data_IF_652057464582
#
_entry.id   IF_652057464582
#
_cell.length_a   1.000
_cell.length_b   1.000
_cell.length_c   1.000
_cell.angle_alpha   90.00
_cell.angle_beta   90.00
_cell.angle_gamma   90.00
#
_symmetry.space_group_name_H-M   'P 1'
#
loop_
_entity.id
_entity.type
_entity.pdbx_description
1 polymer ?
#
# COMPACT_ATOMS: atom_id res chain seq x y z
N UNK A 1 -8.94 -17.93 2.34
CA UNK A 1 -9.71 -16.77 2.92
C UNK A 1 -11.21 -16.80 2.24
N UNK A 2 -12.78 -16.70 2.75
CA UNK A 2 -13.28 -16.69 1.36
C UNK A 2 -13.90 -15.87 1.28
N UNK A 3 -13.40 -15.36 -0.21
CA UNK A 3 -13.98 -13.75 -0.72
C UNK A 3 -15.13 -13.46 -0.62
N UNK A 4 -16.01 -12.41 -0.05
CA UNK A 4 -17.62 -12.04 0.22
C UNK A 4 -17.87 -11.31 -1.66
N UNK A 5 -19.08 -11.75 -1.61
CA UNK A 5 -19.97 -11.63 -2.63
C UNK A 5 -19.65 -10.17 -2.77
N UNK A 6 -19.59 -9.02 -2.21
CA UNK A 6 -19.23 -7.41 -3.20
C UNK A 6 -17.85 -7.43 -3.64
N UNK A 7 -17.04 -7.96 -2.83
CA UNK A 7 -15.62 -8.58 -3.41
C UNK A 7 -15.01 -8.84 -4.64
N UNK A 8 -15.97 -9.88 -4.66
CA UNK A 8 -16.34 -10.77 -5.79
C UNK A 8 -16.73 -9.51 -7.23
N UNK A 9 -17.83 -9.42 -6.79
CA UNK A 9 -18.36 -8.29 -8.03
C UNK A 9 -17.18 -7.47 -8.07
N UNK A 10 -16.93 -6.34 -7.50
CA UNK A 10 -15.99 -5.32 -7.55
C UNK A 10 -14.77 -6.14 -8.38
N UNK A 11 -14.19 -7.50 -7.84
CA UNK A 11 -13.04 -7.79 -9.08
C UNK A 11 -13.23 -8.25 -9.94
N UNK A 12 -14.62 -8.58 -10.22
CA UNK A 12 -15.40 -8.90 -12.10
C UNK A 12 -15.67 -7.87 -12.59
N UNK A 13 -15.74 -7.05 -12.26
CA UNK A 13 -16.36 -5.60 -12.72
C UNK A 13 -15.46 -3.95 -13.05
N UNK A 14 -15.75 -2.97 -13.56
CA UNK A 14 -15.39 -1.87 -13.34
C UNK A 14 -15.49 -0.57 -12.52
N UNK A 15 -15.32 -1.69 -11.08
CA UNK A 15 -16.01 -0.79 -9.74
C UNK A 15 -14.42 -0.67 -9.43
N UNK A 16 -14.15 -0.07 -8.28
CA UNK A 16 -12.72 0.80 -8.00
C UNK A 16 -12.93 -0.77 -6.64
N UNK A 17 -11.44 -0.71 -6.42
CA UNK A 17 -11.50 -1.65 -5.34
C UNK A 17 -11.52 -0.88 -3.63
N UNK A 18 -12.19 -1.58 -2.89
CA UNK A 18 -12.25 -1.23 -1.02
C UNK A 18 -11.27 -1.60 -0.39
N UNK A 19 -11.15 -0.97 0.56
CA UNK A 19 -10.48 -1.22 1.41
C UNK A 19 -10.05 -2.84 2.24
N UNK A 20 -11.31 -3.46 1.68
CA UNK A 20 -11.23 -5.04 1.92
C UNK A 20 -10.33 -5.96 1.08
N UNK A 21 -10.05 -5.53 0.11
CA UNK A 21 -9.46 -6.15 -1.21
C UNK A 21 -8.18 -5.59 -1.44
N UNK A 22 -7.97 -4.24 -0.98
CA UNK A 22 -6.49 -4.26 -0.89
C UNK A 22 -6.09 -4.32 0.35
N UNK A 23 -6.19 -4.24 1.67
CA UNK A 23 -6.26 -4.55 2.85
C UNK A 23 -5.88 -6.73 2.91
N UNK A 24 -6.67 -7.30 2.30
CA UNK A 24 -6.64 -8.34 2.10
C UNK A 24 -5.53 -8.97 1.70
N UNK A 25 -4.90 -8.36 0.45
CA UNK A 25 -4.15 -8.61 -0.50
C UNK A 25 -3.06 -8.09 -0.15
N UNK A 26 -2.51 -6.81 0.86
CA UNK A 26 -1.15 -6.51 1.43
C UNK A 26 -0.90 -7.42 2.14
N UNK A 27 -2.06 -8.18 3.21
CA UNK A 27 -1.69 -8.79 4.16
C UNK A 27 -1.22 -10.35 3.29
N UNK A 28 -1.43 -10.53 2.05
CA UNK A 28 -0.94 -11.57 1.15
C UNK A 28 0.72 -11.47 0.82
N UNK A 29 0.22 -10.03 0.76
CA UNK A 29 2.41 -9.36 0.03
C UNK A 29 3.16 -9.94 1.00
N UNK A 30 2.54 -9.05 2.00
CA UNK A 30 3.33 -9.14 3.69
C UNK A 30 3.81 -10.76 3.82
N UNK A 31 2.66 -11.47 4.08
CA UNK A 31 2.81 -13.03 4.33
C UNK A 31 4.29 -13.74 3.35
N UNK A 32 3.71 -13.58 1.72
CA UNK A 32 4.52 -13.68 0.63
C UNK A 32 6.37 -13.09 1.21
N UNK A 33 6.47 -11.68 1.57
CA UNK A 33 7.64 -11.36 1.74
C UNK A 33 8.46 -12.37 2.77
N UNK A 34 7.76 -12.44 3.82
CA UNK A 34 8.29 -13.32 4.87
C UNK A 34 8.82 -14.44 4.54
N UNK A 35 8.15 -14.87 3.79
CA UNK A 35 8.70 -16.44 2.77
C UNK A 35 9.89 -15.95 2.04
N UNK A 36 10.44 -15.65 1.34
CA UNK A 36 11.40 -14.66 0.67
C UNK A 36 12.32 -13.72 1.70
N UNK A 37 12.04 -14.10 2.81
CA UNK A 37 13.63 -13.43 4.08
C UNK A 37 13.59 -12.28 3.93
N UNK A 38 12.41 -11.56 3.16
CA UNK A 38 12.33 -9.56 3.16
C UNK A 38 11.45 -9.30 4.21
N UNK A 39 11.82 -8.27 5.10
CA UNK A 39 11.05 -7.99 6.56
C UNK A 39 10.20 -6.39 5.70
N UNK A 40 9.20 -6.87 5.51
CA UNK A 40 8.00 -6.19 4.77
C UNK A 40 6.98 -6.05 6.54
N UNK A 41 6.20 -4.68 6.81
CA UNK A 41 4.86 -4.60 7.00
C UNK A 41 4.17 -3.84 6.22
N UNK A 42 2.71 -4.24 6.48
CA UNK A 42 1.60 -3.68 4.95
C UNK A 42 0.73 -3.26 6.31
N UNK A 43 1.01 -1.59 6.27
CA UNK A 43 -0.34 -1.11 6.98
C UNK A 43 -1.53 -1.30 6.79
N UNK A 44 -2.71 -1.54 7.22
CA UNK A 44 -4.03 -1.44 7.09
C UNK A 44 -4.93 0.29 6.23
N UNK A 45 -5.68 0.10 5.13
CA UNK A 45 -6.08 1.00 4.49
C UNK A 45 -6.31 2.30 5.89
N UNK A 46 -7.06 2.26 6.90
CA UNK A 46 -7.57 2.90 7.72
C UNK A 46 -6.65 3.89 8.40
N UNK A 47 -5.43 3.36 8.65
CA UNK A 47 -4.76 4.40 9.02
C UNK A 47 -4.19 5.82 8.45
N UNK A 48 -4.25 5.28 6.93
CA UNK A 48 -3.78 6.90 6.23
C UNK A 48 -5.34 7.65 6.49
N UNK A 49 -6.53 7.12 6.72
CA UNK A 49 -7.57 7.79 7.29
C UNK A 49 -7.66 8.87 8.65
N UNK A 50 -6.88 8.09 9.03
CA UNK A 50 -6.44 8.37 10.60
C UNK A 50 -5.93 9.67 10.63
N UNK A 51 -4.50 9.50 9.90
CA UNK A 51 -3.66 10.75 9.70
C UNK A 51 -3.88 11.51 9.07
N UNK A 52 -4.89 11.47 7.67
CA UNK A 52 -5.75 12.87 7.49
C UNK A 52 -6.51 13.78 8.39
N UNK A 53 -7.19 12.98 9.62
CA UNK A 53 -7.70 13.29 10.45
C UNK A 53 -6.73 14.31 11.64
N UNK A 54 -5.27 14.04 11.19
CA UNK A 54 -4.74 14.73 12.63
C UNK A 54 -5.11 15.84 13.56
N UNK A 55 -5.48 16.55 12.71
CA UNK A 55 -5.90 18.04 13.43
C UNK A 55 -7.58 17.54 14.27
N UNK A 56 -8.03 16.48 14.14
CA UNK A 56 -9.20 15.92 14.98
C UNK A 56 -8.91 14.74 15.79
N UNK A 57 -8.03 13.91 16.09
CA UNK A 57 -7.41 13.02 16.69
C UNK A 57 -5.69 13.39 16.95
N UNK A 58 -5.70 13.36 18.52
CA UNK A 58 -4.43 13.78 18.96
C UNK A 58 -3.68 12.28 18.90
N UNK A 59 -2.25 12.40 19.56
CA UNK A 59 -1.33 11.38 18.52
C UNK A 59 -1.76 10.33 19.41
N UNK A 60 -2.56 10.39 20.40
CA UNK A 60 -2.92 9.13 21.54
C UNK A 60 -3.33 7.78 20.40
N UNK A 61 -4.07 8.43 19.00
CA UNK A 61 -4.59 7.06 18.33
C UNK A 61 -3.94 6.21 18.28
N UNK A 62 -2.82 6.49 17.84
CA UNK A 62 -1.80 5.49 17.04
C UNK A 62 -1.01 4.82 18.66
N UNK A 63 -0.82 5.65 19.71
CA UNK A 63 -0.69 5.46 20.89
C UNK A 63 -1.30 3.86 21.72
N UNK A 64 -2.31 4.16 21.69
CA UNK A 64 -3.57 3.17 21.74
C UNK A 64 -3.89 1.85 21.36
N UNK A 65 -3.39 2.14 20.00
CA UNK A 65 -4.02 0.80 18.67
C UNK A 65 -2.76 -0.35 18.91
N UNK A 66 -2.23 0.14 20.06
CA UNK A 66 -0.78 -1.31 20.33
C UNK A 66 0.11 -1.82 19.01
N UNK A 67 0.56 -0.61 18.50
CA UNK A 67 1.83 -1.19 16.92
C UNK A 67 2.75 -1.61 18.25
N UNK A 68 3.05 -2.94 17.20
CA UNK A 68 4.30 -3.88 17.33
C UNK A 68 4.99 -2.96 16.63
N UNK A 69 6.31 -3.06 17.17
CA UNK A 69 7.34 -1.86 16.46
C UNK A 69 7.39 -2.07 14.80
N UNK A 70 6.85 -1.12 14.36
CA UNK A 70 6.78 -1.46 12.60
C UNK A 70 8.14 -1.46 12.32
N UNK A 71 8.97 -0.09 12.65
CA UNK A 71 9.98 -0.37 12.41
C UNK A 71 11.77 -1.29 12.61
N UNK A 72 11.07 -2.28 13.08
CA UNK A 72 11.76 -4.03 13.20
C UNK A 72 12.08 -3.86 11.75
N UNK A 73 10.47 -3.82 10.82
CA UNK A 73 10.70 -3.89 9.22
C UNK A 73 11.65 -2.80 8.37
N UNK A 74 12.27 -4.27 7.45
CA UNK A 74 13.35 -2.82 6.69
C UNK A 74 12.40 -2.29 5.93
N UNK A 75 11.05 -2.70 5.36
CA UNK A 75 10.17 -1.83 4.19
C UNK A 75 8.86 -1.50 5.62
N UNK A 76 8.61 -0.41 5.12
CA UNK A 76 6.82 -0.31 5.45
C UNK A 76 5.85 -0.63 4.12
N UNK A 77 4.98 -0.53 4.26
CA UNK A 77 3.96 -0.30 2.67
C UNK A 77 2.46 -0.03 3.72
N UNK A 78 2.14 1.33 2.96
CA UNK A 78 1.10 1.85 3.45
C UNK A 78 0.58 2.74 2.84
N UNK A 79 -1.21 1.69 1.98
CA UNK A 79 -2.21 2.35 0.84
C UNK A 79 -2.66 3.47 1.29
N UNK A 80 -3.27 4.62 0.39
CA UNK A 80 -3.57 5.64 1.26
C UNK A 80 -4.76 5.93 -0.02
N UNK A 81 -5.89 6.15 0.90
CA UNK A 81 -7.41 6.35 -0.13
C UNK A 81 -7.16 8.46 0.01
N UNK A 82 -7.31 8.96 -0.43
CA UNK A 82 -7.34 10.26 -0.90
C UNK A 82 -8.37 10.69 -1.38
N UNK A 83 -9.19 11.51 -0.06
CA UNK A 83 -10.01 11.92 -0.19
C UNK A 83 -11.44 11.10 -0.64
N UNK A 84 -11.05 9.71 -0.07
CA UNK A 84 -12.12 8.89 -0.93
C UNK A 84 -12.36 8.57 -2.27
N UNK A 85 -11.10 9.11 -3.09
CA UNK A 85 -10.97 9.51 -4.33
C UNK A 85 -9.98 8.95 -5.41
N UNK A 86 -9.10 8.10 -4.55
CA UNK A 86 -8.02 7.91 -4.91
C UNK A 86 -7.12 6.87 -4.45
N UNK A 87 -6.38 5.56 -4.60
CA UNK A 87 -6.03 4.90 -4.05
C UNK A 87 -4.58 5.40 -5.05
N UNK A 88 -3.44 5.15 -3.86
CA UNK A 88 -1.94 4.73 -4.09
C UNK A 88 -1.45 4.02 -3.13
N UNK A 89 0.14 3.83 -2.89
CA UNK A 89 0.68 3.12 -1.90
C UNK A 89 2.13 4.09 -1.65
N UNK A 90 2.34 4.15 -0.46
CA UNK A 90 3.29 4.23 0.23
C UNK A 90 4.36 3.31 0.54
N UNK A 91 5.76 3.19 -0.23
CA UNK A 91 6.77 2.53 1.02
C UNK A 91 7.43 3.09 1.94
N UNK A 92 7.61 3.09 2.61
CA UNK A 92 8.72 3.48 3.45
C UNK A 92 10.04 2.83 3.55
N UNK A 93 11.45 3.15 3.26
CA UNK A 93 12.34 2.47 3.52
C UNK A 93 12.89 2.82 4.77
N UNK A 94 13.05 1.85 5.80
CA UNK A 94 13.40 2.60 7.39
C UNK A 94 14.76 2.30 7.68
N UNK A 95 16.03 2.19 6.83
CA UNK A 95 17.05 2.24 6.76
C UNK A 95 17.74 3.23 5.95
N UNK A 96 17.06 3.34 4.98
CA UNK A 96 17.53 4.85 3.82
C UNK A 96 16.22 6.08 4.77
N UNK A 97 15.96 6.02 5.52
CA UNK A 97 14.61 7.00 5.60
C UNK A 97 14.28 7.60 4.43
N UNK A 98 13.29 7.06 4.22
CA UNK A 98 12.87 7.60 2.47
C UNK A 98 11.85 6.65 2.42
N UNK A 99 10.12 7.77 1.81
CA UNK A 99 9.34 7.46 1.70
C UNK A 99 9.08 7.75 0.29
N UNK A 100 8.88 6.66 -0.07
CA UNK A 100 8.48 6.35 -1.61
C UNK A 100 6.92 6.18 -2.29
N UNK A 101 6.41 7.19 -3.20
CA UNK A 101 5.35 7.45 -3.04
C UNK A 101 4.88 6.57 -4.59
N UNK A 102 4.01 5.62 -4.76
CA UNK A 102 3.93 4.80 -6.20
C UNK A 102 2.36 5.78 -6.64
N UNK A 103 1.71 6.26 -7.89
CA UNK A 103 0.63 6.68 -7.84
C UNK A 103 0.55 6.44 -9.54
N UNK A 104 -0.77 5.41 -9.99
CA UNK A 104 -0.87 5.56 -11.31
C UNK A 104 -1.29 6.64 -12.11
N UNK A 105 -1.98 8.00 -10.90
CA UNK A 105 -2.27 9.03 -11.26
C UNK A 105 -1.23 9.95 -11.24
N UNK A 106 -0.67 10.83 -12.71
CA UNK A 106 -0.12 11.81 -12.48
C UNK A 106 -0.63 13.10 -11.96
N UNK A 107 -0.23 13.58 -10.06
CA UNK A 107 -0.08 14.89 -9.91
C UNK A 107 -1.14 14.84 -8.47
N UNK A 108 -1.36 13.94 -7.75
CA UNK A 108 -2.07 13.43 -6.18
C UNK A 108 -1.09 12.91 -5.78
N UNK A 109 0.07 13.15 -5.92
CA UNK A 109 1.29 12.90 -4.69
C UNK A 109 1.92 13.79 -3.76
N UNK A 110 1.80 15.24 -3.69
CA UNK A 110 2.31 15.65 -2.62
C UNK A 110 1.56 16.13 -1.05
N UNK A 111 0.04 15.99 -1.61
CA UNK A 111 -0.63 15.88 -0.12
C UNK A 111 -0.59 14.76 0.59
N UNK A 112 -0.91 13.46 0.04
CA UNK A 112 -0.49 12.32 0.45
C UNK A 112 0.85 12.18 1.12
N UNK A 113 1.65 12.35 0.42
CA UNK A 113 2.94 12.15 0.69
C UNK A 113 3.62 12.95 1.90
N UNK A 114 2.73 14.11 2.17
CA UNK A 114 3.14 14.95 3.48
C UNK A 114 2.87 14.43 4.10
N UNK A 115 1.44 13.33 4.18
CA UNK A 115 0.66 13.25 5.64
C UNK A 115 1.34 11.53 5.89
N UNK A 116 1.47 10.93 5.05
CA UNK A 116 2.32 9.70 5.49
C UNK A 116 3.41 9.52 5.99
N UNK A 117 4.72 11.04 5.55
CA UNK A 117 5.58 11.54 6.27
C UNK A 117 5.51 12.19 7.85
N UNK A 118 4.33 13.07 7.78
CA UNK A 118 4.05 13.38 9.45
C UNK A 118 3.12 11.83 10.34
N UNK A 119 3.04 11.10 9.64
CA UNK A 119 2.57 10.21 10.25
C UNK A 119 3.46 8.49 10.82
N UNK A 120 4.56 8.93 9.80
CA UNK A 120 5.85 7.90 10.06
C UNK A 120 6.60 8.59 10.91
N UNK A 121 6.85 9.46 10.61
CA UNK A 121 7.97 10.56 11.99
C UNK A 121 7.27 10.78 13.37
N UNK A 122 5.79 10.80 14.00
CA UNK A 122 5.35 10.80 14.76
C UNK A 122 5.01 9.21 15.32
N UNK A 123 4.82 8.20 14.47
CA UNK A 123 5.02 6.96 15.10
C UNK A 123 6.30 6.62 15.47
N UNK A 124 7.48 6.97 14.67
CA UNK A 124 9.03 7.07 14.96
C UNK A 124 8.85 7.84 16.25
N UNK A 125 8.96 8.84 16.68
CA UNK A 125 9.26 9.81 17.69
C UNK A 125 8.56 9.07 18.73
N UNK A 126 7.42 8.11 18.61
CA UNK A 126 6.53 7.61 20.06
C UNK A 126 7.22 6.31 19.74
N UNK A 127 7.40 5.36 19.21
CA UNK A 127 8.15 4.05 19.80
C UNK A 127 9.72 3.55 20.18
N UNK A 128 10.25 4.65 19.14
CA UNK A 128 11.79 5.11 18.92
C UNK A 128 12.04 5.89 20.04
N UNK A 129 11.57 6.49 21.00
CA UNK A 129 11.66 7.96 21.63
C UNK A 129 12.95 8.27 21.20
N UNK A 130 13.34 8.71 19.82
CA UNK A 130 13.54 9.66 19.37
C UNK A 130 13.18 10.60 17.79
N UNK A 131 13.65 11.61 17.55
CA UNK A 131 13.56 12.45 16.19
C UNK A 131 14.42 11.91 15.58
N UNK A 132 13.24 12.10 14.23
CA UNK A 132 13.75 11.43 12.59
C UNK A 132 12.89 12.48 11.99
N UNK A 133 13.85 12.47 10.18
CA UNK A 133 13.30 13.08 9.64
C UNK A 133 13.56 12.28 8.16
N UNK A 134 12.86 12.17 7.52
CA UNK A 134 12.37 11.13 6.39
C UNK A 134 12.06 12.31 5.00
N UNK A 135 13.22 11.59 3.91
CA UNK A 135 12.80 12.44 3.15
C UNK A 135 11.77 11.14 2.07
N UNK A 136 11.04 12.38 0.92
CA UNK A 136 10.17 11.40 0.44
C UNK A 136 10.65 11.89 -1.14
N UNK A 137 10.68 11.05 -2.04
CA UNK A 137 10.50 10.69 -3.68
C UNK A 137 8.97 10.43 -4.09
N UNK A 138 9.26 10.69 -4.93
CA UNK A 138 8.18 10.01 -6.15
C UNK A 138 8.63 9.27 -6.49
N UNK A 139 7.96 8.15 -6.89
CA UNK A 139 8.21 6.98 -7.84
C UNK A 139 8.26 7.38 -9.03
N UNK A 140 9.28 7.90 -10.44
CA UNK A 140 8.65 7.97 -11.73
C UNK A 140 8.89 6.54 -12.12
N UNK A 141 7.44 5.97 -12.85
CA UNK A 141 7.49 4.76 -13.60
C UNK A 141 6.37 5.03 -14.47
N UNK A 142 6.51 4.14 -15.46
CA UNK A 142 5.84 4.10 -16.91
C UNK A 142 4.16 3.63 -16.84
N UNK A 143 3.57 2.81 -15.89
CA UNK A 143 2.90 2.45 -15.37
C UNK A 143 1.65 3.61 -14.68
N UNK A 144 0.68 4.45 -15.85
CA UNK A 144 -0.06 5.19 -15.61
C UNK A 144 -1.33 4.35 -16.32
N UNK A 145 -2.47 4.62 -14.89
CA UNK A 145 -3.76 4.29 -15.47
C UNK A 145 -4.24 5.38 -16.60
N UNK A 146 -5.28 4.85 -17.21
CA UNK A 146 -5.75 5.85 -18.40
C UNK A 146 -7.52 5.65 -18.15
N UNK A 147 -8.09 4.86 -16.95
CA UNK A 147 -9.52 4.48 -16.51
C UNK A 147 -9.47 5.04 -15.25
N UNK A 148 -10.74 5.25 -14.86
CA UNK A 148 -10.74 6.12 -13.06
C UNK A 148 -11.32 5.17 -12.19
N UNK A 149 -11.08 3.64 -12.74
CA UNK A 149 -11.32 2.67 -11.83
C UNK A 149 -10.59 1.74 -11.30
N UNK A 150 -9.02 1.57 -11.76
CA UNK A 150 -7.97 1.03 -11.70
C UNK A 150 -6.95 1.04 -10.69
N UNK A 151 -7.45 2.43 -9.79
CA UNK A 151 -6.38 3.19 -8.97
C UNK A 151 -5.77 2.26 -7.75
N UNK A 152 -7.07 1.44 -7.54
CA UNK A 152 -6.71 0.12 -6.39
C UNK A 152 -6.08 -0.86 -7.05
N UNK A 153 -6.30 -1.49 -8.21
CA UNK A 153 -4.98 -2.28 -8.90
C UNK A 153 -4.09 -1.83 -8.97
N UNK A 154 -4.05 -0.58 -9.25
CA UNK A 154 -2.35 -0.64 -9.22
C UNK A 154 -1.74 -0.57 -7.86
N UNK A 155 -2.06 -0.12 -7.12
CA UNK A 155 -1.68 -0.82 -5.60
C UNK A 155 -1.26 -2.08 -5.49
N UNK A 156 -2.20 -2.62 -5.67
CA UNK A 156 -1.85 -3.80 -4.87
C UNK A 156 -0.74 -4.19 -6.54
N UNK A 157 -0.39 -4.06 -7.44
CA UNK A 157 0.54 -4.47 -8.69
C UNK A 157 1.94 -3.43 -7.90
N UNK A 158 1.67 -2.47 -7.13
CA UNK A 158 2.71 -1.68 -6.96
C UNK A 158 3.88 -2.61 -5.93
N UNK A 159 2.43 -2.84 -5.28
CA UNK A 159 3.06 -3.68 -3.53
C UNK A 159 3.75 -5.07 -4.78
N UNK A 160 3.10 -5.94 -5.00
CA UNK A 160 3.37 -7.10 -5.72
C UNK A 160 5.14 -6.65 -6.51
N UNK A 161 4.79 -5.48 -7.55
CA UNK A 161 6.28 -5.13 -8.18
C UNK A 161 7.27 -5.49 -7.16
N UNK A 162 6.73 -4.22 -5.79
CA UNK A 162 8.02 -4.01 -4.66
C UNK A 162 8.84 -5.48 -4.39
N UNK A 163 8.08 -6.30 -4.18
CA UNK A 163 8.78 -7.48 -3.60
C UNK A 163 9.33 -8.60 -4.60
N UNK A 164 9.34 -8.84 -5.70
CA UNK A 164 9.28 -9.10 -7.19
C UNK A 164 10.62 -8.54 -7.77
N UNK A 165 11.37 -7.10 -7.57
CA UNK A 165 12.00 -6.21 -8.29
C UNK A 165 13.02 -6.80 -8.70
N UNK A 166 13.64 -8.00 -8.20
CA UNK A 166 15.36 -8.82 -8.62
C UNK A 166 14.77 -9.37 -10.17
N UNK A 167 13.44 -9.56 -10.53
CA UNK A 167 12.81 -10.30 -11.86
C UNK A 167 12.31 -9.40 -12.57
N UNK A 168 11.85 -8.04 -12.04
CA UNK A 168 10.97 -6.97 -13.04
C UNK A 168 12.07 -5.71 -13.69
N UNK A 169 12.14 -6.00 -14.98
CA UNK A 169 11.78 -4.72 -15.94
C UNK A 169 10.56 -4.22 -15.16
N UNK A 170 10.21 -2.94 -15.33
CA UNK A 170 8.93 -2.15 -15.75
C UNK A 170 7.81 -2.75 -16.24
N UNK A 171 6.32 -3.27 -14.93
CA UNK A 171 5.27 -4.27 -15.88
C UNK A 171 4.52 -3.26 -17.21
N UNK A 172 4.38 -3.55 -18.22
CA UNK A 172 3.37 -3.13 -18.97
C UNK A 172 2.06 -4.00 -18.57
N UNK A 173 1.40 -3.60 -18.18
CA UNK A 173 -0.12 -3.89 -17.98
C UNK A 173 -0.79 -3.89 -19.02
N UNK A 174 -0.74 -5.06 -19.72
CA UNK A 174 -1.74 -5.52 -21.10
C UNK A 174 -2.82 -5.56 -20.66
N UNK A 175 -3.19 -6.15 -19.86
CA UNK A 175 -4.86 -6.80 -20.08
C UNK A 175 -4.67 -6.22 -18.46
N UNK A 176 -5.73 -5.40 -17.87
CA UNK A 176 -6.04 -5.08 -16.55
C UNK A 176 -7.18 -5.69 -15.72
N UNK A 177 -8.30 -6.63 -16.43
CA UNK A 177 -9.39 -7.35 -16.41
C UNK A 177 -8.62 -9.00 -16.04
N UNK A 178 -7.65 -9.42 -16.69
CA UNK A 178 -7.08 -10.30 -16.41
C UNK A 178 -6.11 -10.01 -15.18
N UNK A 179 -5.95 -8.98 -15.03
CA UNK A 179 -4.85 -8.61 -13.49
C UNK A 179 -6.11 -8.91 -12.25
N UNK A 180 -6.82 -7.90 -12.46
CA UNK A 180 -8.13 -8.11 -11.18
C UNK A 180 -8.59 -9.41 -11.26
N UNK A 181 -8.90 -10.00 -12.38
CA UNK A 181 -8.85 -11.81 -12.36
C UNK A 181 -7.56 -12.59 -11.35
N UNK A 182 -6.71 -12.95 -11.46
CA UNK A 182 -5.33 -12.77 -10.87
C UNK A 182 -5.46 -12.53 -9.48
N UNK A 183 -5.47 -11.33 -8.89
CA UNK A 183 -5.83 -11.14 -7.70
C UNK A 183 -7.23 -11.43 -7.06
N UNK A 184 -7.94 -11.89 -7.65
CA UNK A 184 -9.22 -12.93 -7.25
C UNK A 184 -8.87 -14.09 -7.09
N UNK A 185 -7.95 -14.91 -7.85
CA UNK A 185 -7.93 -16.04 -7.72
C UNK A 185 -6.41 -16.23 -7.06
N UNK A 186 -5.72 -15.17 -6.68
CA UNK A 186 -4.72 -15.52 -5.36
C UNK A 186 -5.47 -15.43 -3.99
N UNK A 187 -6.30 -14.06 -3.77
CA UNK A 187 -7.39 -13.64 -2.87
C UNK A 187 -7.78 -15.86 -2.38
N UNK A 188 -8.60 -15.54 -3.44
CA UNK A 188 -9.25 -17.25 -2.77
C UNK A 188 -7.95 -18.00 -2.76
N UNK A 189 -7.34 -18.29 -2.98
CA UNK A 189 -6.22 -18.88 -2.51
C UNK A 189 -5.05 -19.19 -1.61
N UNK A 190 -5.42 -17.95 -1.11
CA UNK A 190 -4.87 -17.24 -0.28
C UNK A 190 -3.46 -17.71 0.06
N UNK A 191 -2.67 -17.24 -1.29
CA UNK A 191 -1.32 -17.63 -2.20
C UNK A 191 -1.48 -16.47 -2.93
N UNK A 192 -0.14 -15.75 -3.58
CA UNK A 192 0.65 -15.50 -4.45
C UNK A 192 0.77 -16.56 -5.48
N UNK A 193 0.65 -16.68 -7.18
CA UNK A 193 0.64 -17.66 -7.60
C UNK A 193 0.87 -17.30 -8.83
N UNK A 194 0.69 -16.38 -9.51
CA UNK A 194 1.44 -15.34 -10.66
C UNK A 194 2.46 -14.82 -10.49
N UNK A 195 4.13 -15.03 -11.01
CA UNK A 195 4.73 -14.52 -11.41
C UNK A 195 4.00 -13.22 -12.73
N UNK A 196 4.24 -12.04 -12.71
CA UNK A 196 4.03 -11.34 -12.96
C UNK A 196 4.80 -10.81 -14.22
#
# INVERSE_FOLDING_TARGET
>A
MSINKDSLKILMSQEWFDNFIIDDYLQLIEAWSKQKGQSIRCLPCHYFTVAENLKKYNTSFYERDAFSNIFENKFIMMPANYQNKHWAISVVDVGAKTIYTYDSIKNSVDFMSITVKKMIESLWNYQQKSKVIFSVKKFEHTMYQKDSFNCGLYVCLFARWWIERDKFSEFYIKNKQEKRLQILIELHLDKLIYAW
#
